data_IF_731232143198
#
_entry.id   IF_731232143198
#
_cell.length_a   1.000
_cell.length_b   1.000
_cell.length_c   1.000
_cell.angle_alpha   90.00
_cell.angle_beta   90.00
_cell.angle_gamma   90.00
#
_symmetry.space_group_name_H-M   'P 1'
#
loop_
_entity.id
_entity.type
_entity.pdbx_description
1 polymer ?
#
# COMPACT_ATOMS: atom_id res chain seq x y z
N UNK A 1 -9.55 18.22 -14.75
CA UNK A 1 -8.34 18.41 -14.36
C UNK A 1 -7.19 17.49 -15.38
N UNK A 2 -6.31 18.13 -16.10
CA UNK A 2 -4.80 17.19 -16.92
C UNK A 2 -4.63 16.30 -16.06
N UNK A 3 -4.50 15.15 -16.09
CA UNK A 3 -3.84 14.29 -15.18
C UNK A 3 -2.83 13.86 -16.27
N UNK A 4 -1.45 14.21 -16.01
CA UNK A 4 -0.46 13.96 -16.71
C UNK A 4 0.02 12.49 -15.97
N UNK A 5 0.13 11.46 -17.20
CA UNK A 5 0.98 10.22 -16.60
C UNK A 5 2.22 10.72 -15.71
N UNK A 6 2.70 9.81 -14.84
CA UNK A 6 3.94 9.39 -13.97
C UNK A 6 4.31 11.08 -13.21
N UNK A 7 2.54 11.61 -12.81
CA UNK A 7 2.67 12.51 -11.92
C UNK A 7 1.93 12.08 -10.36
N UNK A 8 3.03 12.60 -9.85
CA UNK A 8 2.24 11.93 -7.93
C UNK A 8 2.39 13.05 -7.11
N UNK A 9 1.53 12.99 -6.47
CA UNK A 9 0.87 14.55 -5.37
C UNK A 9 0.87 13.75 -3.99
N UNK A 10 1.64 14.67 -3.10
CA UNK A 10 1.05 14.26 -1.74
C UNK A 10 -0.65 14.81 -1.51
N UNK A 11 -1.33 13.67 -0.80
CA UNK A 11 -2.88 14.25 -0.88
C UNK A 11 -3.06 13.62 1.03
N UNK A 12 -3.64 14.96 1.48
CA UNK A 12 -3.52 13.94 3.18
C UNK A 12 -5.04 13.72 2.94
N UNK A 13 -5.37 12.59 2.98
CA UNK A 13 -6.86 12.23 3.37
C UNK A 13 -7.23 12.67 5.21
N UNK A 14 -8.48 12.23 5.35
CA UNK A 14 -9.16 12.08 6.42
C UNK A 14 -10.30 10.78 6.99
N UNK A 15 -9.88 9.91 6.23
CA UNK A 15 -10.37 8.58 6.19
C UNK A 15 -9.34 7.36 5.25
N UNK A 16 -10.09 6.16 5.22
CA UNK A 16 -9.80 4.82 4.92
C UNK A 16 -9.53 5.17 3.15
N UNK A 17 -8.20 4.82 2.59
CA UNK A 17 -8.00 5.19 1.79
C UNK A 17 -8.17 3.41 0.93
N UNK A 18 -8.85 3.33 -0.19
CA UNK A 18 -8.40 2.28 -1.34
C UNK A 18 -7.83 2.59 -2.46
N UNK A 19 -6.44 1.40 -2.77
CA UNK A 19 -5.89 1.24 -3.60
C UNK A 19 -5.97 0.18 -4.38
N UNK A 20 -5.39 -0.16 -5.50
CA UNK A 20 -4.96 -1.29 -5.85
C UNK A 20 -3.97 -1.83 -5.74
N UNK A 21 -4.10 -3.71 -5.48
CA UNK A 21 -3.15 -4.29 -4.73
C UNK A 21 -1.36 -4.36 -5.81
N UNK A 22 -0.52 -4.55 -5.49
CA UNK A 22 0.58 -4.53 -6.98
C UNK A 22 0.70 -5.43 -7.17
N UNK A 23 0.73 -5.90 -8.61
CA UNK A 23 0.90 -6.85 -9.38
C UNK A 23 1.13 -8.57 -8.90
N UNK A 24 2.17 -8.77 -8.30
CA UNK A 24 2.78 -9.57 -6.91
C UNK A 24 1.77 -9.60 -5.59
N UNK A 25 0.90 -8.34 -4.95
CA UNK A 25 0.43 -7.99 -4.08
C UNK A 25 -0.30 -9.39 -3.43
N UNK A 26 0.09 -10.34 -2.28
CA UNK A 26 -0.78 -11.17 -1.85
C UNK A 26 -0.99 -10.40 -0.57
N UNK A 27 -2.15 -9.45 -0.53
CA UNK A 27 -2.14 -8.84 0.92
C UNK A 27 -3.07 -9.35 1.68
N UNK A 28 -2.60 -9.99 3.21
CA UNK A 28 -3.31 -10.58 4.01
C UNK A 28 -3.51 -12.24 3.97
N UNK A 29 -2.19 -12.71 3.07
CA UNK A 29 -1.95 -14.05 3.24
C UNK A 29 -1.29 -14.45 4.59
N UNK A 30 -1.02 -13.49 5.46
CA UNK A 30 -1.09 -14.29 6.71
C UNK A 30 -1.77 -13.25 7.91
N UNK A 31 -1.70 -13.58 8.96
CA UNK A 31 -2.50 -12.81 10.02
C UNK A 31 -2.16 -11.69 10.47
N UNK A 32 -0.36 -11.68 10.68
CA UNK A 32 0.42 -10.71 10.89
C UNK A 32 0.69 -9.61 9.92
N UNK A 33 0.83 -10.01 8.41
CA UNK A 33 1.32 -9.29 7.17
C UNK A 33 -0.18 -7.71 7.60
N UNK A 34 0.12 -6.96 7.99
CA UNK A 34 -1.10 -5.29 8.04
C UNK A 34 0.10 -4.58 7.50
N UNK A 35 1.25 -4.04 7.63
CA UNK A 35 2.31 -3.02 6.84
C UNK A 35 2.20 -3.22 5.62
N UNK A 36 1.05 -2.22 4.80
CA UNK A 36 1.87 -2.04 3.73
C UNK A 36 2.31 -0.60 3.09
N UNK A 37 2.96 -0.84 1.95
CA UNK A 37 3.85 -0.12 1.19
C UNK A 37 3.06 -0.07 -0.29
N UNK A 38 3.96 1.49 -0.59
CA UNK A 38 3.57 1.93 -2.00
C UNK A 38 4.56 1.42 -2.83
N UNK A 39 3.95 0.63 -3.89
CA UNK A 39 4.86 0.08 -5.32
C UNK A 39 4.97 1.03 -6.38
N UNK A 40 6.00 0.88 -7.09
CA UNK A 40 6.62 1.93 -7.72
C UNK A 40 5.42 2.17 -9.20
N UNK A 41 4.28 1.17 -9.41
CA UNK A 41 3.31 1.57 -10.19
C UNK A 41 2.49 2.20 -9.51
N UNK A 42 2.45 2.69 -8.13
CA UNK A 42 0.81 3.22 -7.43
C UNK A 42 0.09 2.29 -6.73
N UNK A 43 0.58 1.09 -6.59
CA UNK A 43 -0.44 -0.24 -6.21
C UNK A 43 0.20 -0.33 -4.77
N UNK A 44 -0.57 -1.09 -4.12
CA UNK A 44 0.00 -1.18 -2.61
C UNK A 44 0.39 -2.89 -2.75
N UNK A 45 1.17 -2.91 -1.52
CA UNK A 45 1.93 -4.66 -1.47
C UNK A 45 2.41 -4.72 0.08
N UNK A 46 2.84 -5.95 0.51
CA UNK A 46 3.59 -6.27 1.20
C UNK A 46 4.86 -5.62 0.71
N UNK A 47 6.11 -5.16 1.84
CA UNK A 47 7.15 -5.01 1.68
C UNK A 47 7.65 -5.84 0.77
N UNK A 48 8.05 -7.11 0.90
CA UNK A 48 8.75 -8.23 0.18
C UNK A 48 8.02 -8.43 -1.49
N UNK A 49 6.79 -7.85 -1.51
CA UNK A 49 6.06 -8.01 -2.77
C UNK A 49 5.97 -7.22 -3.63
N UNK A 50 6.37 -5.50 -3.11
CA UNK A 50 6.90 -4.23 -3.82
C UNK A 50 8.46 -4.35 -4.38
N UNK A 51 7.93 -4.02 -5.50
CA UNK A 51 9.48 -4.30 -6.52
C UNK A 51 10.05 -3.00 -6.13
N UNK A 52 11.00 -3.23 -4.82
CA UNK A 52 12.41 -2.48 -4.20
C UNK A 52 13.35 -3.03 -4.91
N UNK A 53 13.87 -1.74 -5.76
CA UNK A 53 15.42 -1.48 -6.22
C UNK A 53 15.97 -1.18 -5.08
N UNK A 54 17.34 -2.00 -5.12
CA UNK A 54 18.33 -2.25 -4.51
C UNK A 54 18.78 -0.30 -3.80
N UNK A 55 18.08 0.78 -4.65
CA UNK A 55 18.18 1.76 -4.33
C UNK A 55 17.04 2.50 -3.66
N UNK A 56 16.01 2.16 -4.12
CA UNK A 56 14.48 2.25 -3.66
C UNK A 56 14.25 1.54 -2.97
N UNK A 57 13.82 1.86 -1.59
CA UNK A 57 13.25 0.93 -0.77
C UNK A 57 11.54 1.40 -0.66
N UNK A 58 10.60 0.52 -0.70
CA UNK A 58 8.87 0.64 -0.69
C UNK A 58 8.88 1.89 0.42
N UNK A 59 7.60 2.89 0.16
CA UNK A 59 7.50 3.67 1.06
C UNK A 59 6.54 3.00 1.78
N UNK A 60 6.92 3.31 3.57
CA UNK A 60 5.62 2.54 4.31
C UNK A 60 3.96 3.23 3.87
N UNK A 61 3.14 3.04 3.58
CA UNK A 61 1.80 3.57 2.80
C UNK A 61 0.92 3.85 4.12
N UNK A 62 0.84 2.43 5.18
CA UNK A 62 0.22 2.44 6.72
C UNK A 62 -0.25 1.23 6.86
N UNK A 63 -1.63 0.15 7.20
CA UNK A 63 -1.64 -0.34 7.94
C UNK A 63 -2.73 -0.83 7.37
N UNK A 64 -3.52 -2.40 7.42
CA UNK A 64 -4.53 -2.91 6.92
C UNK A 64 -5.53 -3.09 8.32
N UNK A 65 -6.78 -3.09 7.58
CA UNK A 65 -7.51 -2.93 9.05
C UNK A 65 -7.80 -4.59 9.31
N UNK A 66 -7.91 -4.49 11.00
CA UNK A 66 -7.63 -6.14 11.52
C UNK A 66 -8.71 -7.13 10.68
N UNK A 67 -8.82 -7.90 10.01
CA UNK A 67 -9.22 -9.56 9.57
C UNK A 67 -8.96 -10.30 10.55
N UNK A 68 -9.58 -11.37 11.47
CA UNK A 68 -9.68 -12.31 12.08
C UNK A 68 -9.41 -13.64 11.66
N UNK A 69 -9.04 -13.70 10.42
CA UNK A 69 -9.02 -14.76 9.53
C UNK A 69 -8.38 -14.21 8.30
N UNK A 70 -7.07 -15.51 7.88
CA UNK A 70 -6.60 -15.66 6.31
C UNK A 70 -7.27 -15.23 5.08
N UNK A 71 -6.49 -14.69 4.30
CA UNK A 71 -7.14 -14.72 2.89
C UNK A 71 -8.09 -14.29 2.69
N UNK A 72 -8.78 -13.07 2.97
CA UNK A 72 -9.46 -12.12 2.79
C UNK A 72 -9.11 -10.76 3.82
N UNK A 73 -7.91 -10.13 2.79
CA UNK A 73 -7.99 -8.66 3.52
C UNK A 73 -8.18 -7.50 2.50
N UNK A 74 -9.00 -6.71 2.95
CA UNK A 74 -9.70 -5.58 2.11
C UNK A 74 -8.48 -4.24 1.92
N UNK A 75 -8.33 -3.98 0.47
CA UNK A 75 -7.33 -2.68 0.52
C UNK A 75 -7.69 -1.42 0.58
N UNK A 76 -8.17 -1.18 2.11
CA UNK A 76 -8.36 -0.33 2.63
C UNK A 76 -7.12 -0.02 4.05
N UNK A 77 -6.47 0.94 3.52
CA UNK A 77 -5.09 1.62 4.32
C UNK A 77 -5.22 3.21 5.14
N UNK A 78 -4.48 3.36 6.41
CA UNK A 78 -4.63 4.74 6.71
C UNK A 78 -3.24 5.13 6.45
N UNK A 79 -3.50 6.15 6.07
CA UNK A 79 -2.16 6.85 4.94
C UNK A 79 -1.53 7.11 6.57
N UNK A 80 -0.16 6.72 6.55
CA UNK A 80 0.58 7.14 7.96
C UNK A 80 1.95 8.21 7.21
N UNK A 81 1.46 9.52 7.07
CA UNK A 81 2.43 10.26 7.08
C UNK A 81 3.24 10.62 8.06
N UNK A 82 4.97 10.28 8.02
CA UNK A 82 5.92 9.95 8.89
C UNK A 82 6.26 12.08 8.51
N UNK A 83 6.73 12.16 9.77
CA UNK A 83 6.66 13.68 10.16
C UNK A 83 8.38 14.35 8.96
#
# INVERSE_FOLDING_TARGET
>A
INVTADYYFWGQTWGPVVATAASLGGLGGNADERAVYFDNDGGIGVMGDCAGSATQLPQYAGFLLATTSSGKDDIFFMLQLAP
#
